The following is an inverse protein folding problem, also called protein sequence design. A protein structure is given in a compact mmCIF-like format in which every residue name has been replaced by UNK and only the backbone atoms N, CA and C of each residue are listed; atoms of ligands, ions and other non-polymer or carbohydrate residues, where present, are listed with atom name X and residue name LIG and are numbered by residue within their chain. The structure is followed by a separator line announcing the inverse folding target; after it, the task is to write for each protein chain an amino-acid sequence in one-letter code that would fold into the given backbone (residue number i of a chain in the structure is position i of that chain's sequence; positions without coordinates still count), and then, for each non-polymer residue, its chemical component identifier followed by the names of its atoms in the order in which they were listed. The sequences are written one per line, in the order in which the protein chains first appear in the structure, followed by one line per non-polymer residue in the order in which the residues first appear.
data_IF_986611552801
#
_entry.id   IF_986611552801
#
_cell.length_a   1.000
_cell.length_b   1.000
_cell.length_c   1.000
_cell.angle_alpha   90.00
_cell.angle_beta   90.00
_cell.angle_gamma   90.00
#
_symmetry.space_group_name_H-M   'P 1'
#
loop_
_entity.id
_entity.type
_entity.pdbx_description
1 polymer ?
#
# COMPACT_ATOMS: atom_id res chain seq x y z
N UNK A 1 -22.39 -6.81 13.18
CA UNK A 1 -21.18 -5.79 13.51
C UNK A 1 -20.46 -5.43 11.46
N UNK A 2 -20.47 -4.28 11.82
CA UNK A 2 -19.94 -3.50 10.88
C UNK A 2 -18.50 -4.47 10.15
N UNK A 3 -18.24 -4.95 9.02
CA UNK A 3 -16.78 -5.10 8.77
C UNK A 3 -15.67 -3.91 8.93
N UNK A 4 -14.37 -4.56 9.31
CA UNK A 4 -13.68 -3.71 9.40
C UNK A 4 -13.28 -2.46 8.38
N UNK A 5 -13.22 -1.40 8.40
CA UNK A 5 -12.08 -0.59 7.26
C UNK A 5 -10.51 -1.09 7.21
N UNK A 6 -10.13 -1.30 6.26
CA UNK A 6 -8.66 -1.47 6.11
C UNK A 6 -8.14 -0.42 4.96
N UNK A 7 -6.99 0.24 5.29
CA UNK A 7 -6.54 1.42 4.66
C UNK A 7 -5.34 0.65 4.31
N UNK A 8 -5.18 0.37 2.64
CA UNK A 8 -4.24 -0.28 2.05
C UNK A 8 -3.03 0.84 1.82
N UNK A 9 -1.79 1.04 1.85
CA UNK A 9 -1.01 1.91 1.21
C UNK A 9 -0.63 0.63 0.02
N UNK A 10 -0.74 1.34 -1.09
CA UNK A 10 0.01 0.87 -2.90
C UNK A 10 0.90 0.45 -3.01
N UNK A 11 2.20 1.44 -1.40
CA UNK A 11 3.25 0.94 -1.70
C UNK A 11 4.15 1.95 -3.55
N UNK A 12 5.35 1.46 -3.70
CA UNK A 12 5.71 1.64 -4.88
C UNK A 12 4.51 1.64 -5.56
N UNK A 13 4.57 3.03 -6.71
CA UNK A 13 3.68 3.29 -7.78
C UNK A 13 4.22 2.83 -8.64
N UNK A 14 5.57 2.42 -8.93
CA UNK A 14 6.42 1.81 -10.48
C UNK A 14 7.24 -0.14 -9.84
N UNK A 15 6.92 -0.22 -8.30
CA UNK A 15 6.74 -1.86 -7.83
C UNK A 15 5.73 -2.63 -8.24
N UNK A 16 5.65 -3.55 -8.01
CA UNK A 16 4.59 -4.99 -7.68
C UNK A 16 3.55 -4.23 -6.68
N UNK A 17 3.98 -3.18 -5.81
CA UNK A 17 2.48 -3.16 -5.39
C UNK A 17 1.38 -2.84 -5.71
N UNK A 18 0.95 -2.29 -6.55
CA UNK A 18 -0.18 -2.06 -7.42
C UNK A 18 -0.80 -3.46 -8.21
N UNK A 19 -0.17 -3.70 -8.45
CA UNK A 19 -0.23 -5.23 -9.01
C UNK A 19 -0.71 -6.43 -8.03
N UNK A 20 0.15 -6.39 -7.01
CA UNK A 20 -0.24 -7.02 -5.84
C UNK A 20 -1.74 -7.30 -5.21
N UNK A 21 -1.96 -5.52 -5.15
CA UNK A 21 -3.45 -5.35 -4.53
C UNK A 21 -4.00 -5.73 -5.60
N UNK A 22 -4.12 -4.99 -6.48
CA UNK A 22 -5.66 -5.54 -7.92
C UNK A 22 -5.44 -7.13 -7.62
N UNK A 23 -4.50 -8.04 -7.75
CA UNK A 23 -4.73 -9.61 -7.46
C UNK A 23 -5.24 -10.20 -6.28
N UNK A 24 -5.24 -9.02 -5.37
CA UNK A 24 -5.75 -9.77 -3.68
C UNK A 24 -7.11 -9.67 -3.79
N UNK A 25 -7.44 -7.98 -4.22
CA UNK A 25 -8.94 -7.82 -4.43
C UNK A 25 -9.27 -7.97 -5.36
N UNK A 26 -9.24 -9.08 -6.13
CA UNK A 26 -10.23 -9.91 -7.14
C UNK A 26 -10.28 -11.55 -6.07
N UNK A 27 -10.11 -11.37 -4.89
CA UNK A 27 -10.56 -12.53 -3.96
C UNK A 27 -12.08 -11.89 -3.41
N UNK A 28 -13.02 -12.36 -3.80
CA UNK A 28 -14.02 -12.06 -3.48
C UNK A 28 -14.09 -11.98 -1.74
N UNK A 29 -13.50 -13.30 -0.84
CA UNK A 29 -13.01 -13.39 0.65
C UNK A 29 -12.98 -12.58 1.22
N UNK A 30 -11.92 -11.63 0.47
CA UNK A 30 -11.39 -10.56 1.03
C UNK A 30 -12.41 -9.43 1.62
N UNK A 31 -13.70 -9.18 0.82
CA UNK A 31 -14.49 -8.30 1.07
C UNK A 31 -15.97 -9.10 1.97
N UNK A 32 -16.11 -10.45 2.36
CA UNK A 32 -16.83 -11.15 3.46
C UNK A 32 -16.11 -10.71 4.77
N UNK A 33 -14.15 -10.50 4.76
CA UNK A 33 -13.88 -9.89 6.29
C UNK A 33 -13.79 -8.94 5.91
N UNK A 34 -13.60 -7.83 5.55
CA UNK A 34 -13.54 -6.20 5.42
C UNK A 34 -13.89 -5.52 4.65
N UNK A 35 -14.12 -4.06 4.40
CA UNK A 35 -14.09 -2.84 3.61
C UNK A 35 -12.80 -2.33 2.96
N UNK A 36 -11.87 -3.01 2.37
CA UNK A 36 -10.72 -2.62 1.85
C UNK A 36 -10.66 -1.26 1.21
N UNK A 37 -10.16 -0.53 1.36
CA UNK A 37 -9.55 1.18 0.64
C UNK A 37 -8.21 1.32 0.49
N UNK A 38 -7.89 1.47 -1.15
CA UNK A 38 -6.34 1.51 -1.35
C UNK A 38 -6.08 2.70 -1.43
N UNK A 39 -4.84 3.39 -0.66
CA UNK A 39 -4.17 4.70 -0.69
C UNK A 39 -3.18 4.66 -1.29
N UNK A 40 -3.46 5.47 -2.52
CA UNK A 40 -2.35 5.42 -3.94
C UNK A 40 -2.63 6.35 -4.93
N UNK A 41 -2.29 5.74 -6.27
CA UNK A 41 -2.71 7.04 -7.36
C UNK A 41 -3.59 6.13 -8.28
N UNK A 42 -4.48 7.23 -8.79
CA UNK A 42 -5.42 5.98 -9.62
C UNK A 42 -4.81 5.69 -10.88
N UNK A 43 -3.50 6.51 -11.51
CA UNK A 43 -2.64 6.00 -12.81
C UNK A 43 -1.91 4.86 -12.51
N UNK A 44 -1.03 4.30 -11.51
CA UNK A 44 -0.51 3.23 -11.46
C UNK A 44 -2.20 2.30 -11.14
N UNK A 45 -2.63 2.42 -10.80
CA UNK A 45 -3.66 0.97 -9.93
C UNK A 45 -4.56 1.37 -11.84
N UNK A 46 -4.89 1.70 -12.60
CA UNK A 46 -5.11 1.13 -13.86
C UNK A 46 -3.93 0.81 -14.57
N UNK A 47 -3.31 1.06 -14.07
CA UNK A 47 -1.66 0.69 -15.29
C UNK A 47 -1.61 -0.87 -14.47
N UNK A 48 -1.92 -1.23 -13.33
CA UNK A 48 -1.76 -2.72 -12.56
C UNK A 48 -3.10 -3.36 -13.07
N UNK A 49 -4.57 -2.55 -13.19
CA UNK A 49 -5.56 -3.30 -13.91
C UNK A 49 -5.34 -3.99 -15.19
N UNK A 50 -4.86 -3.17 -15.74
CA UNK A 50 -4.50 -3.52 -17.45
C UNK A 50 -3.14 -4.93 -17.54
N UNK A 51 -2.75 -4.62 -16.23
CA UNK A 51 -0.96 -5.89 -16.19
C UNK A 51 -1.81 -6.93 -15.65
N UNK A 52 -3.20 -6.92 -14.52
CA UNK A 52 -3.67 -7.68 -14.06
C UNK A 52 -4.37 -9.10 -15.16
N UNK A 53 -5.21 -7.65 -15.97
CA UNK A 53 -6.39 -8.51 -16.80
C UNK A 53 -5.29 -8.95 -17.86
N UNK A 54 -4.47 -8.43 -18.43
CA UNK A 54 -3.91 -9.24 -19.51
C UNK A 54 -2.42 -10.60 -19.03
N UNK A 55 -2.25 -10.48 -17.89
CA UNK A 55 -1.31 -11.73 -17.52
C UNK A 55 -2.52 -12.64 -16.60
N UNK A 56 -3.38 -12.43 -16.09
CA UNK A 56 -4.07 -12.80 -15.19
C UNK A 56 -5.97 -13.27 -15.41
N UNK A 57 -6.09 -12.30 -16.00
CA UNK A 57 -7.65 -12.22 -16.71
C UNK A 57 -8.49 -11.64 -15.98
N UNK A 58 -8.08 -10.96 -14.59
CA UNK A 58 -8.50 -10.36 -14.07
C UNK A 58 -8.92 -9.21 -14.12
N UNK A 59 -10.62 -9.00 -13.98
CA UNK A 59 -11.37 -7.68 -14.71
C UNK A 59 -12.24 -7.38 -13.49
N UNK A 60 -10.99 -5.72 -12.66
CA UNK A 60 -12.10 -4.72 -11.94
C UNK A 60 -11.53 -3.65 -11.97
N UNK A 61 -13.01 -2.90 -11.83
CA UNK A 61 -13.16 -1.42 -12.16
C UNK A 61 -12.53 -0.50 -10.77
N UNK A 62 -11.86 0.45 -11.25
CA UNK A 62 -11.72 1.78 -10.20
C UNK A 62 -12.36 2.60 -9.80
N UNK A 63 -12.39 2.84 -8.92
CA UNK A 63 -13.22 4.02 -8.20
C UNK A 63 -12.37 5.47 -7.61
N UNK A 64 -12.12 6.35 -7.86
CA UNK A 64 -11.23 7.54 -7.22
C UNK A 64 -12.10 7.52 -6.32
N UNK A 65 -11.61 7.81 -4.78
CA UNK A 65 -12.58 8.26 -4.09
C UNK A 65 -11.36 9.76 -3.20
N UNK A 66 -11.98 10.86 -2.49
CA UNK A 66 -11.01 11.41 -1.66
C UNK A 66 -11.26 11.74 -0.44
N UNK A 67 -12.37 10.78 0.18
CA UNK A 67 -12.48 10.58 1.66
C UNK A 67 -13.34 9.15 1.96
N UNK A 68 -12.72 8.70 3.11
CA UNK A 68 -12.95 7.20 3.73
C UNK A 68 -15.03 7.12 3.25
N UNK A 69 -15.47 8.36 3.04
CA UNK A 69 -16.71 8.16 3.46
C UNK A 69 -17.28 8.08 1.79
N UNK A 70 -16.78 8.07 1.14
CA UNK A 70 -17.17 8.18 -0.31
C UNK A 70 -17.03 6.55 -0.79
N UNK A 71 -16.35 5.85 -0.39
CA UNK A 71 -15.89 4.08 -0.54
C UNK A 71 -17.67 3.62 -0.68
N UNK A 72 -17.67 2.55 -1.48
CA UNK A 72 -18.73 1.93 -1.07
C UNK A 72 -18.32 0.47 -1.09
N UNK A 73 -17.03 -0.13 -1.26
CA UNK A 73 -16.22 -1.10 -0.29
C UNK A 73 -17.15 -2.63 -1.22
N UNK A 74 -17.62 -2.35 -2.49
CA UNK A 74 -17.91 -3.16 -3.15
C UNK A 74 -17.17 -4.12 -4.01
N UNK A 75 -17.49 -5.55 -3.87
CA UNK A 75 -16.63 -6.43 -4.63
C UNK A 75 -16.94 -6.19 -6.39
N UNK A 76 -16.01 -6.46 -7.20
CA UNK A 76 -15.75 -6.02 -8.28
C UNK A 76 -15.46 -4.52 -8.72
N UNK A 77 -14.88 -4.13 -7.91
CA UNK A 77 -14.80 -2.08 -7.77
C UNK A 77 -13.65 -2.09 -6.24
N UNK A 78 -12.66 -1.53 -6.83
CA UNK A 78 -11.74 -0.75 -5.83
C UNK A 78 -11.86 -0.01 -5.71
N UNK A 79 -12.34 0.74 -4.77
CA UNK A 79 -12.16 2.02 -3.89
C UNK A 79 -10.64 2.63 -3.85
N UNK A 80 -9.93 3.96 -4.50
CA UNK A 80 -8.99 4.18 -4.50
C UNK A 80 -8.68 5.37 -3.54
N UNK A 81 -8.17 6.17 -2.84
CA UNK A 81 -7.91 6.99 -2.19
C UNK A 81 -7.03 7.73 -2.94
N UNK A 82 -7.55 8.79 -4.22
CA UNK A 82 -6.15 9.27 -5.03
C UNK A 82 -5.86 9.95 -4.33
N UNK A 83 -4.03 10.37 -4.07
CA UNK A 83 -3.04 11.08 -3.72
C UNK A 83 -2.89 12.24 -4.90
N UNK A 84 -3.34 11.30 -5.95
CA UNK A 84 -2.53 12.38 -7.30
C UNK A 84 -1.16 12.88 -7.57
N UNK A 85 -0.45 12.23 -6.89
CA UNK A 85 1.09 12.45 -6.89
C UNK A 85 1.79 11.75 -8.39
N UNK A 86 1.42 10.96 -8.73
CA UNK A 86 1.60 9.90 -10.35
C UNK A 86 0.61 10.33 -11.11
N UNK A 87 1.51 10.70 -12.49
CA UNK A 87 0.67 11.07 -13.31
C UNK A 87 0.89 9.87 -14.44
N UNK A 88 -0.47 9.93 -15.03
CA UNK A 88 -0.53 8.73 -16.44
C UNK A 88 0.97 8.75 -17.46
N UNK A 89 1.22 10.31 -17.50
CA UNK A 89 2.78 10.39 -18.16
C UNK A 89 4.11 9.99 -17.66
N UNK A 90 4.33 10.15 -15.97
CA UNK A 90 5.22 9.06 -15.24
C UNK A 90 5.26 7.80 -15.04
N UNK A 91 4.25 7.07 -15.71
CA UNK A 91 4.50 5.47 -15.87
C UNK A 91 4.96 5.62 -17.30
N UNK A 92 6.15 4.70 -17.40
CA UNK A 92 6.88 4.44 -18.64
C UNK A 92 6.65 3.86 -18.96
N UNK A 93 5.33 3.27 -19.46
CA UNK A 93 5.44 1.69 -19.79
C UNK A 93 4.22 2.04 -21.07
N UNK A 94 3.87 1.26 -22.25
CA UNK A 94 3.40 1.46 -23.35
C UNK A 94 1.71 0.65 -22.97
N UNK A 95 0.78 1.82 -22.82
CA UNK A 95 -0.94 1.35 -21.74
C UNK A 95 -1.24 0.39 -23.29
N UNK A 96 -0.68 0.44 -24.45
CA UNK A 96 -1.07 -1.17 -25.23
C UNK A 96 -0.42 -2.02 -24.82
N UNK A 97 0.75 -2.27 -24.23
CA UNK A 97 1.50 -3.40 -24.25
C UNK A 97 1.90 -3.52 -22.22
N UNK A 98 0.80 -3.36 -21.67
CA UNK A 98 1.25 -3.30 -20.30
C UNK A 98 1.72 -4.69 -19.92
N UNK A 99 3.09 -4.60 -19.34
CA UNK A 99 3.69 -5.64 -18.81
C UNK A 99 3.92 -5.04 -16.65
N UNK A 100 4.19 -5.96 -16.15
CA UNK A 100 4.47 -5.89 -14.90
C UNK A 100 5.91 -5.12 -14.37
N UNK A 101 5.59 -4.47 -13.27
CA UNK A 101 6.34 -2.89 -13.67
C UNK A 101 7.82 -3.75 -12.53
N UNK A 102 8.54 -2.97 -12.94
CA UNK A 102 10.68 -3.25 -12.59
C UNK A 102 11.28 -1.98 -12.90
N UNK A 103 11.14 -0.89 -12.73
CA UNK A 103 11.61 0.06 -13.24
C UNK A 103 13.15 0.50 -12.51
N UNK A 104 13.12 -0.22 -11.61
CA UNK A 104 14.17 0.13 -10.37
C UNK A 104 13.30 1.29 -9.41
N UNK A 105 14.23 1.40 -8.36
CA UNK A 105 14.38 2.71 -7.63
C UNK A 105 14.19 4.15 -8.14
N UNK A 106 13.25 4.63 -7.99
CA UNK A 106 12.59 6.61 -8.46
C UNK A 106 12.93 7.63 -7.23
N UNK A 107 13.09 8.30 -7.18
CA UNK A 107 12.78 9.77 -6.24
C UNK A 107 11.26 9.71 -6.57
N UNK A 108 10.97 10.16 -7.27
CA UNK A 108 9.41 10.27 -7.04
C UNK A 108 8.76 8.85 -6.59
N UNK A 109 9.03 7.46 -7.33
CA UNK A 109 8.08 6.18 -6.37
C UNK A 109 8.30 6.49 -5.38
N UNK A 110 9.54 6.96 -4.83
CA UNK A 110 10.51 6.62 -3.22
C UNK A 110 9.19 8.20 -2.60
N UNK A 111 9.00 8.76 -2.76
CA UNK A 111 7.86 10.32 -2.09
C UNK A 111 6.60 9.38 -2.75
N UNK A 112 5.87 9.06 -3.06
CA UNK A 112 5.03 8.83 -3.73
C UNK A 112 4.24 7.71 -2.41
N UNK A 113 5.13 6.69 -2.40
CA UNK A 113 5.33 5.36 -1.80
C UNK A 113 5.17 5.90 -0.12
N UNK A 114 6.16 6.92 0.25
CA UNK A 114 6.20 7.15 1.51
C UNK A 114 4.85 7.77 1.81
N UNK A 115 4.61 8.77 0.92
CA UNK A 115 3.21 9.76 1.31
C UNK A 115 2.08 8.88 1.54
N UNK A 116 2.13 7.75 0.48
CA UNK A 116 0.70 6.39 0.92
C UNK A 116 0.45 5.75 2.48
N UNK A 117 2.16 5.94 2.52
CA UNK A 117 2.51 5.01 4.12
C UNK A 117 1.97 6.37 5.37
N UNK A 118 2.50 7.85 5.04
CA UNK A 118 1.83 8.45 6.33
C UNK A 118 0.28 9.06 5.91
N UNK A 119 -0.63 8.88 4.82
CA UNK A 119 -1.56 8.64 4.79
C UNK A 119 -2.54 7.65 5.06
N UNK A 120 -2.16 6.46 5.12
CA UNK A 120 -3.29 5.33 5.73
C UNK A 120 -2.70 5.62 7.45
N UNK A 121 -1.84 6.12 7.81
CA UNK A 121 -1.20 6.00 9.47
C UNK A 121 -2.17 7.13 9.66
N UNK A 122 -2.54 8.67 9.07
CA UNK A 122 -3.22 9.59 9.14
C UNK A 122 -4.82 9.37 9.59
N UNK A 123 -5.20 8.50 8.50
CA UNK A 123 -6.66 8.21 8.20
C UNK A 123 -6.46 6.58 9.70
N UNK A 124 -5.90 6.00 9.62
CA UNK A 124 -6.05 5.23 11.10
C UNK A 124 -6.02 6.45 12.59
N UNK A 125 -5.33 7.31 12.39
CA UNK A 125 -4.73 8.26 14.04
C UNK A 125 -5.87 8.77 14.17
N UNK A 126 -6.85 9.26 13.05
CA UNK A 126 -8.18 9.74 13.04
C UNK A 126 -9.54 8.92 13.00
N UNK A 127 -9.26 7.67 13.03
CA UNK A 127 -10.32 6.76 13.45
C UNK A 127 -11.04 6.14 12.05
N UNK A 128 -11.07 6.71 10.98
CA UNK A 128 -10.99 6.73 9.39
C UNK A 128 -11.60 5.00 9.18
N UNK A 129 -10.21 4.79 9.61
CA UNK A 129 -9.83 2.92 9.01
C UNK A 129 -9.98 2.62 9.91
N UNK A 130 -9.63 1.02 10.49
CA UNK A 130 -9.36 0.21 11.80
C UNK A 130 -8.63 -0.58 12.08
N UNK A 131 -7.69 -0.64 10.80
CA UNK A 131 -6.13 -0.87 10.86
C UNK A 131 -5.84 -0.30 9.43
N UNK A 132 -4.41 -0.77 9.33
CA UNK A 132 -3.74 -0.74 8.12
C UNK A 132 -2.75 -1.72 7.21
N UNK A 133 -2.29 -1.81 6.00
CA UNK A 133 -1.62 -2.50 5.34
C UNK A 133 -0.74 -1.96 4.63
N UNK A 134 0.27 -1.96 4.52
CA UNK A 134 1.22 -1.69 3.55
C UNK A 134 1.80 -2.68 2.40
N UNK A 135 2.03 -2.60 1.48
CA UNK A 135 2.66 -2.79 -0.03
C UNK A 135 4.07 -2.20 0.33
N UNK A 136 5.01 -3.29 -0.29
CA UNK A 136 6.76 -2.84 -0.52
C UNK A 136 6.61 -1.65 -0.84
N UNK A 137 7.55 -0.93 -0.08
CA UNK A 137 8.30 0.05 -0.86
C UNK A 137 9.74 -0.37 -1.36
N UNK A 138 10.58 0.36 -1.46
CA UNK A 138 11.75 0.35 -2.16
C UNK A 138 12.27 1.15 -0.75
N UNK A 139 13.77 0.91 -0.19
CA UNK A 139 14.08 1.23 1.29
C UNK A 139 14.86 2.68 0.09
N UNK A 140 15.47 2.33 -1.41
CA UNK A 140 16.47 2.68 -1.86
C UNK A 140 15.53 4.19 -2.81
N UNK A 141 14.43 3.97 -2.95
CA UNK A 141 13.42 5.14 -3.26
C UNK A 141 13.37 6.21 -2.41
N UNK A 142 12.74 5.58 -1.37
CA UNK A 142 12.53 6.59 0.02
C UNK A 142 13.36 7.76 0.35
N UNK A 143 15.42 7.24 0.10
CA UNK A 143 15.97 7.56 0.43
C UNK A 143 16.61 8.24 -0.44
N UNK A 144 16.31 8.27 -2.09
CA UNK A 144 16.62 9.00 -3.41
C UNK A 144 15.12 10.86 -2.89
N UNK A 145 14.42 9.83 -2.79
CA UNK A 145 13.54 11.31 -2.24
C UNK A 145 13.62 11.70 -0.67
N UNK A 146 14.83 11.32 0.00
CA UNK A 146 15.35 12.25 1.31
C UNK A 146 14.59 11.50 2.82
N UNK A 147 13.89 10.61 2.29
CA UNK A 147 13.22 10.05 3.77
C UNK A 147 14.25 8.86 3.97
N UNK A 148 14.74 9.63 5.11
CA UNK A 148 15.79 8.21 5.83
C UNK A 148 15.34 6.90 6.96
N UNK A 149 14.24 6.19 6.51
CA UNK A 149 13.99 5.19 6.99
C UNK A 149 14.49 4.10 6.86
N UNK A 150 14.46 2.79 7.85
CA UNK A 150 14.93 1.16 7.57
C UNK A 150 13.97 0.95 6.93
N UNK A 151 12.56 0.75 7.05
CA UNK A 151 11.18 0.49 6.66
C UNK A 151 10.12 0.88 7.27
N UNK A 152 9.21 0.20 7.00
CA UNK A 152 7.46 0.84 7.42
C UNK A 152 7.21 0.66 9.14
N UNK A 153 7.81 -0.22 9.98
CA UNK A 153 8.20 -0.07 11.47
C UNK A 153 8.37 1.67 11.68
N UNK A 154 9.59 2.08 11.17
CA UNK A 154 10.20 3.17 11.89
C UNK A 154 9.32 4.37 11.35
N UNK A 155 8.88 4.65 10.17
CA UNK A 155 7.65 5.36 9.87
C UNK A 155 6.45 5.74 10.39
N UNK A 156 6.16 4.26 10.71
CA UNK A 156 4.77 4.06 11.81
C UNK A 156 5.12 4.71 13.47
N UNK A 157 6.48 4.35 13.82
CA UNK A 157 6.68 4.50 14.98
C UNK A 157 6.95 6.24 15.34
N UNK A 158 7.69 7.23 14.32
CA UNK A 158 7.57 8.49 14.05
C UNK A 158 6.60 9.26 14.01
N UNK A 159 5.46 8.61 13.18
CA UNK A 159 4.62 9.16 13.04
C UNK A 159 3.35 9.21 13.68
N UNK A 160 3.31 8.18 14.17
CA UNK A 160 2.64 7.65 15.81
C UNK A 160 3.04 8.00 16.90
N UNK A 161 3.79 8.59 17.29
CA UNK A 161 4.80 9.02 18.27
C UNK A 161 5.21 8.03 19.19
N UNK A 162 5.52 6.75 19.10
CA UNK A 162 5.07 5.37 19.81
C UNK A 162 6.85 5.27 19.83
N UNK A 163 7.38 5.29 21.14
CA UNK A 163 8.85 5.14 21.23
C UNK A 163 9.08 3.79 21.49
N UNK A 164 8.18 2.75 21.84
CA UNK A 164 8.17 1.43 22.37
C UNK A 164 7.12 0.78 21.60
N UNK A 165 8.41 0.09 20.40
CA UNK A 165 7.27 -0.67 19.31
C UNK A 165 8.22 -2.19 19.56
N UNK A 166 7.59 -3.10 19.02
CA UNK A 166 8.03 -4.58 18.42
C UNK A 166 7.32 -5.01 16.95
N UNK A 167 8.31 -5.40 16.26
CA UNK A 167 7.63 -6.45 14.91
C UNK A 167 6.94 -7.56 15.73
N UNK A 168 5.92 -8.22 14.98
CA UNK A 168 5.30 -9.30 15.48
C UNK A 168 5.36 -10.53 14.61
N UNK A 169 5.41 -11.44 14.37
CA UNK A 169 5.28 -12.56 13.25
C UNK A 169 4.30 -13.30 13.69
N UNK A 170 3.18 -13.23 12.99
CA UNK A 170 1.96 -14.33 13.92
C UNK A 170 1.40 -15.31 12.19
N UNK A 171 1.69 -16.61 12.76
CA UNK A 171 0.57 -17.82 11.79
C UNK A 171 0.22 -18.54 13.10
N UNK A 172 -1.40 -18.79 12.87
CA UNK A 172 -2.61 -19.09 13.87
C UNK A 172 -1.86 -18.68 15.19
N UNK A 173 -1.43 -19.55 16.23
CA UNK A 173 -1.63 -19.62 17.36
C UNK A 173 -0.27 -19.35 17.70
N UNK A 174 0.95 -19.17 17.00
CA UNK A 174 2.25 -18.90 16.98
C UNK A 174 2.45 -17.34 16.86
N UNK A 175 2.92 -16.90 17.48
CA UNK A 175 3.24 -15.56 18.02
C UNK A 175 4.89 -15.09 18.16
N UNK A 176 5.77 -14.39 17.39
CA UNK A 176 7.30 -14.30 17.48
C UNK A 176 7.29 -12.65 17.20
N UNK A 177 8.22 -12.65 18.23
CA UNK A 177 8.10 -11.08 18.64
C UNK A 177 9.53 -10.81 19.00
N UNK A 178 10.57 -9.85 18.06
CA UNK A 178 12.05 -9.86 18.15
C UNK A 178 12.17 -8.83 18.97
N UNK A 179 13.32 -8.87 20.07
CA UNK A 179 13.93 -8.21 20.45
C UNK A 179 14.83 -7.31 20.10
N UNK A 180 15.49 -7.59 18.82
CA UNK A 180 16.19 -6.77 18.03
C UNK A 180 15.92 -7.57 16.60
N UNK A 181 16.14 -6.54 15.68
CA UNK A 181 15.84 -6.51 13.93
C UNK A 181 16.80 -6.11 13.51
N UNK A 182 18.17 -5.12 14.01
CA UNK A 182 19.31 -4.63 12.84
C UNK A 182 20.18 -4.80 13.96
N UNK A 183 20.19 -4.91 14.82
CA UNK A 183 21.79 -4.57 16.16
C UNK A 183 21.57 -5.76 16.40
N UNK A 184 22.63 -5.70 17.62
CA UNK A 184 22.78 -7.27 18.44
C UNK A 184 22.13 -6.95 19.43
N UNK A 185 22.09 -8.00 20.26
CA UNK A 185 21.36 -8.28 21.60
C UNK A 185 21.91 -7.83 22.17
N UNK A 186 23.57 -7.00 22.65
CA UNK A 186 23.85 -6.43 23.22
C UNK A 186 23.42 -4.85 23.09
N UNK A 187 23.12 -4.71 22.05
CA UNK A 187 23.13 -3.16 21.38
C UNK A 187 21.40 -3.09 21.90
N UNK A 188 20.42 -4.21 21.70
CA UNK A 188 19.41 -4.13 21.97
C UNK A 188 19.07 -3.97 23.05
#
# INVERSE_FOLDING_TARGET
MNLPILGISMGDPFGNGPEITVKALADRSVYDRCRPLVVGDMASMEYAVKVAEKVSGIHLELRPVRSVAEARFQYGTIDVYDMGLIKAGDIPCDAADPRPFGLGATALGGEASFQYVVKVIELAMAGEVDATITNALSKEAINMAGHHYSGHTEIYADYTHTSKYTMMLAHEDLRVVHVSTHVSLREA
#
